data_IF_724173257000
#
_entry.id   IF_724173257000
#
_cell.length_a   1.000
_cell.length_b   1.000
_cell.length_c   1.000
_cell.angle_alpha   90.00
_cell.angle_beta   90.00
_cell.angle_gamma   90.00
#
_symmetry.space_group_name_H-M   'P 1'
#
loop_
_entity.id
_entity.type
_entity.pdbx_description
1 polymer ?
#
# COMPACT_ATOMS: atom_id res chain seq x y z
N UNK A 1 -22.33 -19.71 4.59
CA UNK A 1 -22.26 -20.00 5.67
C UNK A 1 -22.89 -18.90 6.56
N UNK A 2 -23.15 -19.94 7.25
CA UNK A 2 -24.28 -18.98 8.51
C UNK A 2 -23.39 -18.79 10.01
N UNK A 3 -23.65 -17.50 10.26
CA UNK A 3 -22.44 -16.52 11.24
C UNK A 3 -23.81 -16.15 12.11
N UNK A 4 -23.50 -16.32 13.67
CA UNK A 4 -24.28 -15.80 14.65
C UNK A 4 -23.56 -14.49 14.93
N UNK A 5 -24.77 -13.38 14.60
CA UNK A 5 -23.89 -12.08 15.59
C UNK A 5 -24.08 -12.22 17.27
N UNK A 6 -23.23 -11.41 17.52
CA UNK A 6 -23.50 -10.75 19.13
C UNK A 6 -23.96 -9.78 18.83
N UNK A 7 -24.94 -9.36 20.47
CA UNK A 7 -26.00 -8.24 20.52
C UNK A 7 -24.86 -6.87 20.00
N UNK A 8 -23.67 -7.00 20.25
CA UNK A 8 -22.37 -5.95 20.24
C UNK A 8 -22.67 -5.52 18.64
N UNK A 9 -22.47 -6.29 17.73
CA UNK A 9 -22.50 -6.12 16.19
C UNK A 9 -23.70 -5.90 15.46
N UNK A 10 -25.02 -6.23 16.03
CA UNK A 10 -26.38 -5.96 15.79
C UNK A 10 -25.84 -4.81 16.11
N UNK A 11 -26.07 -4.02 17.05
CA UNK A 11 -25.65 -2.58 17.23
C UNK A 11 -25.46 -1.48 16.39
N UNK A 12 -23.93 -2.03 16.40
CA UNK A 12 -23.48 -1.40 15.54
C UNK A 12 -23.73 -1.83 13.68
N UNK A 13 -24.45 -2.68 13.01
CA UNK A 13 -24.49 -3.07 12.17
C UNK A 13 -26.25 -1.64 12.08
N UNK A 14 -27.10 -1.74 13.20
CA UNK A 14 -28.42 -0.98 13.25
C UNK A 14 -28.44 0.36 13.00
N UNK A 15 -26.58 0.56 14.06
CA UNK A 15 -26.65 2.37 14.43
C UNK A 15 -26.50 2.49 12.31
N UNK A 16 -25.38 1.87 11.55
CA UNK A 16 -25.07 2.17 9.88
C UNK A 16 -26.21 1.92 9.17
N UNK A 17 -27.62 1.59 9.53
CA UNK A 17 -28.60 1.15 8.85
C UNK A 17 -29.22 2.61 9.12
N UNK A 18 -29.66 3.22 10.26
CA UNK A 18 -30.29 4.02 10.74
C UNK A 18 -29.45 5.64 9.92
N UNK A 19 -28.30 5.77 9.48
CA UNK A 19 -27.91 6.68 8.63
C UNK A 19 -28.28 6.53 7.38
N UNK A 20 -28.89 5.41 6.89
CA UNK A 20 -29.50 5.34 5.65
C UNK A 20 -28.47 5.32 4.48
N UNK A 21 -26.91 5.07 4.98
CA UNK A 21 -26.31 4.84 3.91
C UNK A 21 -26.49 3.36 3.17
N UNK A 22 -26.66 2.37 3.54
CA UNK A 22 -26.37 1.00 3.80
C UNK A 22 -28.71 0.51 3.90
N UNK A 23 -28.71 -0.34 3.02
CA UNK A 23 -30.03 -0.94 3.65
C UNK A 23 -30.24 -2.07 4.02
N UNK A 24 -29.34 -3.13 4.02
CA UNK A 24 -29.01 -4.37 4.50
C UNK A 24 -27.69 -4.49 5.50
N UNK A 25 -28.24 -5.57 6.63
CA UNK A 25 -27.11 -6.32 7.29
C UNK A 25 -25.56 -6.39 6.50
N UNK A 26 -25.90 -6.95 5.25
CA UNK A 26 -25.06 -7.56 4.22
C UNK A 26 -23.98 -6.91 3.59
N UNK A 27 -25.13 -5.24 3.33
CA UNK A 27 -24.23 -4.48 2.34
C UNK A 27 -23.30 -3.72 3.54
N UNK A 28 -23.13 -3.81 4.88
CA UNK A 28 -23.10 -2.96 5.70
C UNK A 28 -21.77 -4.35 6.25
N UNK A 29 -21.70 -5.37 6.49
CA UNK A 29 -20.38 -6.50 6.40
C UNK A 29 -19.74 -6.75 5.10
N UNK A 30 -20.34 -6.43 3.95
CA UNK A 30 -19.22 -6.37 3.04
C UNK A 30 -17.89 -5.36 2.87
N UNK A 31 -19.33 -4.19 3.04
CA UNK A 31 -17.93 -3.34 3.31
C UNK A 31 -17.36 -2.80 4.08
N UNK A 32 -17.35 -3.65 5.20
CA UNK A 32 -16.49 -3.72 6.58
C UNK A 32 -15.25 -4.88 6.18
N UNK A 33 -15.92 -5.29 5.11
CA UNK A 33 -14.80 -6.71 4.90
C UNK A 33 -13.45 -6.02 3.65
N UNK A 34 -14.32 -5.03 3.15
CA UNK A 34 -13.76 -4.73 2.01
C UNK A 34 -12.41 -3.04 2.81
N UNK A 35 -13.01 -2.61 3.35
CA UNK A 35 -12.29 -1.63 4.31
C UNK A 35 -11.40 -2.51 5.25
N UNK A 36 -10.60 -3.65 5.29
CA UNK A 36 -10.16 -4.34 6.54
C UNK A 36 -9.31 -4.92 5.30
N UNK A 37 -9.68 -5.21 4.14
CA UNK A 37 -8.72 -5.79 3.00
C UNK A 37 -7.97 -4.56 2.44
N UNK A 38 -8.47 -3.11 2.32
CA UNK A 38 -7.54 -2.21 1.53
C UNK A 38 -6.98 -1.77 2.99
N UNK A 39 -6.88 -2.03 4.22
CA UNK A 39 -6.43 -1.94 5.42
C UNK A 39 -5.05 -2.26 5.58
N UNK A 40 -5.22 -3.70 5.40
CA UNK A 40 -4.28 -4.31 5.24
C UNK A 40 -3.27 -4.01 4.10
N UNK A 41 -3.94 -3.98 2.72
CA UNK A 41 -3.17 -3.62 1.71
C UNK A 41 -2.60 -2.40 1.76
N UNK A 42 -3.22 -1.05 2.24
CA UNK A 42 -2.27 -0.15 2.69
C UNK A 42 -1.05 -0.35 3.70
N UNK A 43 -1.13 -1.14 4.31
CA UNK A 43 -0.05 -1.48 5.66
C UNK A 43 1.12 -2.04 4.65
N UNK A 44 0.66 -3.04 3.77
CA UNK A 44 1.79 -3.57 3.62
C UNK A 44 3.03 -2.53 2.39
N UNK A 45 1.79 -1.73 1.73
CA UNK A 45 2.56 -0.76 0.92
C UNK A 45 3.57 -0.09 1.48
N UNK A 46 2.94 0.93 2.86
CA UNK A 46 3.36 1.45 3.61
C UNK A 46 5.11 0.56 4.26
N UNK A 47 4.86 -0.26 4.57
CA UNK A 47 5.92 -1.06 4.84
C UNK A 47 7.15 -1.54 3.16
N UNK A 48 6.39 -1.73 1.93
CA UNK A 48 7.57 -1.51 1.60
C UNK A 48 8.27 -0.32 1.02
N UNK A 49 7.45 0.60 1.37
CA UNK A 49 7.87 2.28 0.58
C UNK A 49 8.90 2.20 1.77
N UNK A 50 8.61 1.99 3.05
CA UNK A 50 9.76 2.45 4.61
C UNK A 50 11.22 1.39 3.73
N UNK A 51 10.89 0.00 3.30
CA UNK A 51 11.67 -0.60 3.18
C UNK A 51 12.97 0.03 1.94
N UNK A 52 12.05 0.92 0.66
CA UNK A 52 12.69 1.20 -0.34
C UNK A 52 13.64 2.44 0.12
N UNK A 53 13.12 3.00 1.42
CA UNK A 53 13.69 3.95 1.94
C UNK A 53 15.05 3.49 2.63
N UNK A 54 14.57 2.79 3.48
CA UNK A 54 15.92 1.97 3.74
C UNK A 54 17.01 1.48 3.03
N UNK A 55 16.40 1.02 2.58
CA UNK A 55 17.71 0.76 1.04
C UNK A 55 18.95 1.81 0.49
N UNK A 56 17.65 2.45 0.19
CA UNK A 56 18.04 4.13 -0.42
C UNK A 56 18.85 4.60 0.19
N UNK A 57 18.69 4.80 1.26
CA UNK A 57 19.86 5.56 2.85
C UNK A 57 20.70 4.63 2.72
N UNK A 58 21.03 3.19 2.60
CA UNK A 58 21.95 2.28 2.94
C UNK A 58 22.60 2.61 1.67
N UNK A 59 22.47 3.10 0.25
CA UNK A 59 23.69 3.55 -0.67
C UNK A 59 24.22 4.01 0.34
N UNK A 60 25.79 3.93 -0.45
CA UNK A 60 26.53 4.86 0.16
C UNK A 60 26.87 6.01 -0.28
N UNK A 61 26.96 7.35 -0.39
CA UNK A 61 26.96 8.43 -0.91
C UNK A 61 27.01 8.94 -2.58
N UNK A 62 26.15 9.61 -3.03
CA UNK A 62 26.06 9.67 -4.60
C UNK A 62 27.19 10.48 -5.07
N UNK A 63 28.45 9.65 -5.51
CA UNK A 63 29.54 10.07 -5.96
C UNK A 63 29.24 11.13 -7.14
N UNK A 64 29.61 12.16 -6.49
CA UNK A 64 29.68 13.27 -7.75
C UNK A 64 30.51 12.76 -8.80
N UNK A 65 29.57 12.02 -10.12
CA UNK A 65 30.58 11.72 -11.19
C UNK A 65 30.91 13.00 -12.46
N UNK A 66 31.93 12.89 -12.45
CA UNK A 66 32.22 14.11 -13.57
C UNK A 66 32.05 13.96 -14.83
N UNK A 67 31.18 14.86 -15.79
CA UNK A 67 31.07 14.94 -17.23
C UNK A 67 32.17 14.58 -17.93
N UNK A 68 33.77 14.21 -17.52
CA UNK A 68 34.77 13.05 -18.44
C UNK A 68 34.14 11.49 -17.91
N UNK A 69 34.03 11.41 -17.30
CA UNK A 69 33.79 10.19 -16.16
C UNK A 69 32.54 9.47 -17.43
N UNK A 70 31.49 10.51 -17.16
CA UNK A 70 29.97 10.53 -18.25
C UNK A 70 30.39 9.97 -20.04
N UNK A 71 31.50 10.60 -20.09
CA UNK A 71 31.91 10.76 -21.71
C UNK A 71 31.94 9.53 -22.02
N UNK A 72 33.57 9.07 -20.85
CA UNK A 72 34.51 7.95 -21.14
C UNK A 72 33.59 6.47 -21.24
N UNK A 73 32.52 6.71 -20.37
CA UNK A 73 31.70 4.96 -20.40
C UNK A 73 30.92 5.50 -21.38
N UNK A 74 30.14 6.42 -21.98
CA UNK A 74 29.57 6.79 -23.57
C UNK A 74 30.49 6.15 -24.86
N UNK A 75 31.52 6.70 -24.48
CA UNK A 75 32.93 5.88 -25.91
C UNK A 75 32.94 4.20 -25.82
N UNK A 76 33.06 4.08 -24.24
CA UNK A 76 33.59 2.48 -24.35
C UNK A 76 32.35 1.85 -24.22
N UNK A 77 31.18 2.46 -23.91
CA UNK A 77 29.81 1.94 -24.75
C UNK A 77 30.01 1.66 -26.43
N UNK A 78 30.28 2.60 -26.69
CA UNK A 78 29.85 2.81 -28.61
C UNK A 78 31.22 2.11 -29.32
N UNK A 79 32.41 2.02 -28.36
CA UNK A 79 33.80 1.56 -29.11
C UNK A 79 33.52 -0.25 -28.83
N UNK A 80 32.76 -0.45 -28.10
CA UNK A 80 32.65 -1.96 -27.62
C UNK A 80 31.97 -2.89 -28.57
N UNK A 81 32.55 -2.67 -30.02
CA UNK A 81 31.89 -3.73 -31.28
C UNK A 81 33.27 -3.38 -32.25
#
# INVERSE_FOLDING_TARGET
MNITLTSELEQLITTQLKTGKYQTAEEVIVKALQLLETSQRRQELSQKVKNLFDKTQAIPEVQQITDEEITKEIEAYRGGV
#
